data_IF_254370646138
#
_entry.id   IF_254370646138
#
_cell.length_a   1.000
_cell.length_b   1.000
_cell.length_c   1.000
_cell.angle_alpha   90.00
_cell.angle_beta   90.00
_cell.angle_gamma   90.00
#
_symmetry.space_group_name_H-M   'P 1'
#
loop_
_entity.id
_entity.type
_entity.pdbx_description
1 polymer ?
#
# COMPACT_ATOMS: atom_id res chain seq x y z
N UNK A 1 8.18 -0.54 -9.54
CA UNK A 1 7.41 0.44 -8.27
C UNK A 1 7.60 -0.06 -6.58
N UNK A 2 8.09 0.65 -5.77
CA UNK A 2 8.23 0.09 -4.71
C UNK A 2 6.89 0.58 -3.88
N UNK A 3 6.26 -0.14 -2.91
CA UNK A 3 5.15 0.52 -2.13
C UNK A 3 5.07 2.25 -1.43
N UNK A 4 6.54 2.43 -0.83
CA UNK A 4 6.82 3.47 -0.64
C UNK A 4 6.91 4.88 -1.99
N UNK A 5 7.39 4.70 -2.52
CA UNK A 5 6.91 5.90 -3.97
C UNK A 5 5.59 5.62 -4.25
N UNK A 6 4.72 4.35 -4.28
CA UNK A 6 3.36 5.28 -4.54
C UNK A 6 2.50 6.13 -3.51
N UNK A 7 3.09 5.73 -1.98
CA UNK A 7 3.01 6.73 -1.14
C UNK A 7 3.20 7.84 -1.32
N UNK A 8 4.34 8.37 -1.73
CA UNK A 8 4.96 9.68 -1.97
C UNK A 8 4.43 10.31 -3.43
N UNK A 9 3.27 10.11 -3.89
CA UNK A 9 2.50 10.54 -4.80
C UNK A 9 1.30 11.03 -4.65
N UNK A 10 0.67 10.43 -3.51
CA UNK A 10 -0.49 11.05 -3.08
C UNK A 10 -0.49 11.87 -1.72
N UNK A 11 -1.84 12.93 -1.65
CA UNK A 11 -1.67 13.62 -0.41
C UNK A 11 -1.70 12.71 0.75
N UNK A 12 -1.32 13.58 2.04
CA UNK A 12 -1.32 13.19 3.13
C UNK A 12 -2.15 12.11 3.42
N UNK A 13 -4.09 13.35 3.34
CA UNK A 13 -5.32 12.83 3.78
C UNK A 13 -5.40 11.74 3.07
N UNK A 14 -5.04 11.00 2.29
CA UNK A 14 -5.64 9.71 1.54
C UNK A 14 -5.09 8.82 2.23
N UNK A 15 -6.60 7.52 2.43
CA UNK A 15 -6.76 6.22 2.93
C UNK A 15 -5.93 5.39 2.39
N UNK A 16 -5.14 4.71 2.31
CA UNK A 16 -4.17 3.42 1.97
C UNK A 16 -4.96 1.97 2.91
N UNK A 17 -5.71 0.90 2.08
CA UNK A 17 -5.46 -0.35 2.16
C UNK A 17 -4.83 -0.72 1.40
N UNK A 18 -4.38 -1.71 2.18
CA UNK A 18 -2.94 -2.64 1.62
C UNK A 18 -3.31 -4.16 2.15
N UNK A 19 -2.93 -4.56 0.88
CA UNK A 19 -2.81 -6.21 1.34
C UNK A 19 -1.85 -6.52 0.06
N UNK A 20 -1.35 -7.56 0.88
CA UNK A 20 0.17 -8.07 0.59
C UNK A 20 -0.28 -9.81 -0.08
N UNK A 21 0.42 -9.92 -1.15
CA UNK A 21 0.30 -11.31 -1.87
C UNK A 21 1.31 -12.32 -1.03
N UNK A 22 1.28 -13.68 -0.76
CA UNK A 22 2.05 -14.66 -1.04
C UNK A 22 2.78 -15.27 -2.29
N UNK A 23 3.33 -15.95 -1.77
CA UNK A 23 4.37 -16.42 -3.27
C UNK A 23 3.88 -16.61 -4.24
N UNK A 24 2.66 -17.43 -4.46
CA UNK A 24 1.76 -17.84 -5.12
C UNK A 24 0.73 -16.45 -6.08
N UNK A 25 0.96 -15.98 -5.58
CA UNK A 25 -0.18 -14.52 -5.92
C UNK A 25 -1.52 -15.17 -6.36
N UNK A 26 -1.64 -15.88 -5.69
CA UNK A 26 -3.39 -16.31 -5.89
C UNK A 26 -4.02 -15.96 -4.94
N UNK A 27 -3.60 -15.47 -3.32
CA UNK A 27 -4.29 -14.64 -2.59
C UNK A 27 -3.49 -13.67 -1.91
N UNK A 28 -4.34 -12.20 -1.73
CA UNK A 28 -3.84 -11.43 -0.47
C UNK A 28 -4.57 -11.28 0.16
N UNK A 29 -3.30 -11.30 1.37
CA UNK A 29 -3.92 -10.85 2.73
C UNK A 29 -3.70 -9.24 3.10
N UNK A 30 -4.76 -9.08 3.48
CA UNK A 30 -5.46 -7.63 3.84
C UNK A 30 -4.39 -7.61 5.06
N UNK A 31 -3.76 -6.40 5.26
CA UNK A 31 -3.12 -5.68 6.25
C UNK A 31 -3.38 -4.65 7.09
N UNK A 32 -4.69 -3.93 6.44
CA UNK A 32 -4.89 -2.64 7.07
C UNK A 32 -5.28 -1.47 6.29
N UNK A 33 -5.64 -0.22 7.45
CA UNK A 33 -5.68 0.77 6.51
C UNK A 33 -4.62 2.08 7.06
N UNK A 34 -3.93 2.69 6.71
CA UNK A 34 -3.49 3.92 7.57
C UNK A 34 -3.82 5.31 6.35
N UNK A 35 -3.67 6.43 6.77
CA UNK A 35 -3.28 7.61 6.52
C UNK A 35 -2.04 7.79 5.54
N UNK A 36 -1.51 7.95 4.57
CA UNK A 36 -0.65 8.32 3.89
C UNK A 36 0.43 9.01 4.58
N UNK A 37 -0.18 10.20 5.70
CA UNK A 37 0.90 10.61 6.32
C UNK A 37 1.30 9.60 7.57
N UNK A 38 0.83 8.61 8.23
CA UNK A 38 1.14 8.19 8.87
C UNK A 38 1.96 6.62 8.12
N UNK A 39 1.51 6.33 7.14
CA UNK A 39 2.76 5.20 6.38
C UNK A 39 3.76 6.00 6.13
N UNK A 40 3.92 7.78 6.14
CA UNK A 40 5.11 8.26 5.56
C UNK A 40 6.15 8.06 7.23
N UNK A 41 4.85 8.28 8.18
CA UNK A 41 5.71 8.41 10.03
C UNK A 41 6.20 7.06 10.36
N UNK A 42 6.37 6.29 9.64
CA UNK A 42 6.99 4.60 9.67
C UNK A 42 5.54 3.52 9.40
N UNK A 43 4.18 4.11 9.64
CA UNK A 43 3.67 2.77 9.52
C UNK A 43 4.02 2.13 8.49
N UNK A 44 4.11 0.93 8.45
CA UNK A 44 4.57 -0.36 7.43
C UNK A 44 5.52 0.00 7.17
N UNK A 45 6.56 0.13 7.80
CA UNK A 45 8.10 0.49 7.32
C UNK A 45 8.42 -1.11 6.83
N UNK A 46 8.08 -1.75 6.96
CA UNK A 46 8.75 -3.24 6.95
C UNK A 46 8.22 -3.24 5.05
N UNK A 47 7.16 -2.71 4.87
CA UNK A 47 6.80 -3.44 3.70
C UNK A 47 7.24 -2.47 2.40
N UNK A 48 7.99 -0.82 2.63
CA UNK A 48 8.02 0.45 2.14
C UNK A 48 8.93 -0.34 0.69
N UNK A 49 9.59 -1.39 0.65
CA UNK A 49 10.41 -1.74 -0.43
C UNK A 49 9.71 -3.02 -0.99
N UNK A 50 8.43 -3.29 -0.76
CA UNK A 50 7.64 -4.41 -1.62
C UNK A 50 7.04 -3.52 -2.94
N UNK A 51 7.72 -4.75 -4.09
CA UNK A 51 6.94 -4.02 -5.39
C UNK A 51 5.44 -4.18 -5.17
N UNK A 52 4.98 -3.12 -5.73
CA UNK A 52 3.41 -2.58 -6.41
C UNK A 52 3.13 -3.65 -7.23
N UNK A 53 1.92 -4.18 -7.23
CA UNK A 53 0.72 -5.11 -8.49
C UNK A 53 -0.07 -4.02 -8.73
N UNK A 54 -0.79 -3.64 -7.62
CA UNK A 54 -2.21 -3.11 -8.37
C UNK A 54 -2.04 -2.06 -7.22
N UNK A 55 -3.10 -0.75 -8.21
CA UNK A 55 -3.15 0.56 -7.34
C UNK A 55 -4.41 0.40 -7.79
N UNK A 56 -5.91 0.48 -7.01
CA UNK A 56 -7.07 0.65 -7.34
C UNK A 56 -7.39 1.63 -6.31
N UNK A 57 -8.85 2.76 -7.37
CA UNK A 57 -8.71 3.86 -6.60
C UNK A 57 -10.30 3.19 -6.06
N UNK A 58 -10.67 3.68 -4.88
CA UNK A 58 -12.12 3.10 -4.13
C UNK A 58 -12.78 4.29 -4.41
N UNK A 59 -12.71 5.07 -3.68
CA UNK A 59 -13.13 6.74 -3.72
C UNK A 59 -12.14 7.69 -3.70
N UNK A 60 -12.97 8.86 -3.68
CA UNK A 60 -11.59 10.06 -3.72
C UNK A 60 -10.69 10.54 -3.12
N UNK A 61 -10.62 9.56 -1.88
CA UNK A 61 -10.00 9.99 -0.71
C UNK A 61 -9.31 8.53 -0.25
N UNK A 62 -9.64 7.36 -0.66
CA UNK A 62 -9.54 6.05 -0.53
C UNK A 62 -8.73 5.13 -1.94
N UNK A 63 -7.87 4.74 -1.79
CA UNK A 63 -6.88 3.53 -2.45
C UNK A 63 -6.74 2.30 -2.05
N UNK A 64 -6.97 1.37 -2.67
CA UNK A 64 -6.69 -0.30 -2.66
C UNK A 64 -5.07 -0.05 -2.88
N UNK A 65 -3.66 -0.82 -2.20
CA UNK A 65 -2.48 -1.21 -2.98
C UNK A 65 -2.53 -2.93 -2.32
N UNK A 66 -2.08 -3.22 -3.79
CA UNK A 66 -1.75 -4.51 -3.27
C UNK A 66 0.02 -4.76 -3.87
N UNK A 67 0.46 -5.20 -3.04
CA UNK A 67 2.02 -5.66 -2.75
C UNK A 67 2.81 -7.13 -2.70
N UNK A 68 3.70 -7.12 -3.60
CA UNK A 68 4.45 -8.15 -3.68
C UNK A 68 5.68 -8.39 -2.60
N UNK A 69 6.24 -9.78 -1.82
CA UNK A 69 7.37 -9.17 -1.60
C UNK A 69 8.32 -9.29 -2.34
N UNK A 70 9.29 -8.49 -1.87
CA UNK A 70 10.68 -8.46 -2.84
C UNK A 70 11.30 -9.74 -2.89
#
# INVERSE_FOLDING_TARGET
>A
MKFIDVCRVFTHKIEVSLSVFDDDMESAKDVGTYRVIDIMNGCWSKYYNYYVTVVKPIDETHIQVKVMKE
#
